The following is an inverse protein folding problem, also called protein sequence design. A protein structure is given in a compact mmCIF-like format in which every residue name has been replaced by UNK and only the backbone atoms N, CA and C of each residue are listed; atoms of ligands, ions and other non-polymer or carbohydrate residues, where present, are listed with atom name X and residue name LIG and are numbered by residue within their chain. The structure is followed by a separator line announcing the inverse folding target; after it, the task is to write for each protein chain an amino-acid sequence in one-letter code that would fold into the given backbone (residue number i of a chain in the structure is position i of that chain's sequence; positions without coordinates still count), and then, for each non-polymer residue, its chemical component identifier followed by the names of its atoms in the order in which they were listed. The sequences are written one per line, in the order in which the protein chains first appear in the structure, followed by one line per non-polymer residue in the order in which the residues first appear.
data_IF_226222912571
#
_entry.id   IF_226222912571
#
_cell.length_a   1.000
_cell.length_b   1.000
_cell.length_c   1.000
_cell.angle_alpha   90.00
_cell.angle_beta   90.00
_cell.angle_gamma   90.00
#
_symmetry.space_group_name_H-M   'P 1'
#
loop_
_entity.id
_entity.type
_entity.pdbx_description
1 polymer ?
#
# COMPACT_ATOMS: atom_id res chain seq x y z
N UNK A 1 0.45 -21.58 -5.14
CA UNK A 1 0.72 -20.26 -4.65
C UNK A 1 2.00 -20.72 -3.78
N UNK A 2 2.95 -19.72 -4.12
CA UNK A 2 4.16 -19.47 -3.67
C UNK A 2 3.98 -18.59 -2.32
N UNK A 3 4.80 -19.47 -0.93
CA UNK A 3 4.21 -19.22 0.50
C UNK A 3 5.71 -19.56 0.61
N UNK A 4 5.77 -18.10 1.79
CA UNK A 4 7.16 -18.19 2.82
C UNK A 4 7.16 -17.77 3.49
N UNK A 5 8.24 -18.07 4.55
CA UNK A 5 8.42 -16.87 5.71
C UNK A 5 9.58 -16.03 5.12
N UNK A 6 9.19 -14.94 5.95
CA UNK A 6 9.61 -13.28 5.62
C UNK A 6 11.31 -13.63 6.07
N UNK A 7 11.33 -14.09 6.99
CA UNK A 7 13.19 -14.39 6.87
C UNK A 7 13.80 -15.11 6.44
N UNK A 8 13.24 -16.23 5.34
CA UNK A 8 13.39 -17.32 4.46
C UNK A 8 13.94 -17.17 3.30
N UNK A 9 13.03 -15.84 3.20
CA UNK A 9 12.79 -15.10 2.30
C UNK A 9 14.34 -14.05 1.77
N UNK A 10 14.22 -12.90 3.19
CA UNK A 10 15.60 -12.04 3.37
C UNK A 10 16.70 -12.61 2.87
N UNK A 11 16.86 -14.14 4.08
CA UNK A 11 18.17 -14.87 3.70
C UNK A 11 18.58 -15.33 2.15
N UNK A 12 17.64 -15.85 1.70
CA UNK A 12 17.54 -16.13 0.27
C UNK A 12 18.06 -14.90 -1.03
N UNK A 13 17.62 -14.01 -0.90
CA UNK A 13 17.89 -12.40 -1.24
C UNK A 13 18.74 -12.10 -1.20
N UNK A 14 19.53 -12.19 0.36
CA UNK A 14 20.99 -11.49 1.21
C UNK A 14 21.69 -12.66 0.47
N UNK A 15 21.64 -14.11 0.27
CA UNK A 15 22.75 -14.80 -0.44
C UNK A 15 22.76 -14.23 -1.83
N UNK A 16 21.71 -14.37 -2.49
CA UNK A 16 21.98 -14.09 -4.50
C UNK A 16 22.45 -12.83 -4.67
N UNK A 17 22.34 -11.74 -3.17
CA UNK A 17 23.56 -10.79 -3.38
C UNK A 17 24.90 -10.62 -2.77
N UNK A 18 25.41 -11.72 -2.32
CA UNK A 18 26.41 -11.72 -2.25
C UNK A 18 27.02 -12.76 -3.29
N UNK A 19 26.42 -12.86 -4.23
CA UNK A 19 26.53 -14.18 -5.35
C UNK A 19 26.71 -13.13 -6.50
N UNK A 20 26.26 -12.35 -6.66
CA UNK A 20 25.82 -11.44 -7.60
C UNK A 20 27.26 -10.50 -7.79
N UNK A 21 27.86 -10.18 -6.72
CA UNK A 21 29.28 -9.29 -6.73
C UNK A 21 28.84 -7.75 -7.06
N UNK A 22 27.51 -7.57 -6.68
CA UNK A 22 27.22 -5.89 -6.09
C UNK A 22 27.50 -5.70 -5.21
N UNK A 23 27.92 -4.27 -4.79
CA UNK A 23 28.17 -3.60 -3.72
C UNK A 23 26.97 -2.83 -2.78
N UNK A 24 26.93 -3.90 -2.12
CA UNK A 24 25.34 -3.46 -0.87
C UNK A 24 25.92 -2.41 -0.41
N UNK A 25 25.19 -1.04 -0.23
CA UNK A 25 25.39 0.07 0.87
C UNK A 25 24.00 -0.08 1.58
N UNK A 26 23.81 -0.60 3.23
CA UNK A 26 23.15 -0.52 3.86
C UNK A 26 23.38 0.33 4.95
N UNK A 27 22.29 0.99 5.66
CA UNK A 27 22.18 1.57 7.11
C UNK A 27 22.59 3.09 6.35
N UNK A 28 21.51 3.51 5.46
CA UNK A 28 21.92 4.89 4.66
C UNK A 28 20.35 5.43 3.86
N UNK A 29 20.36 6.34 3.36
CA UNK A 29 18.74 7.24 2.35
C UNK A 29 19.13 8.16 1.89
N UNK A 30 18.60 8.47 0.56
CA UNK A 30 18.43 8.88 -0.50
C UNK A 30 18.34 10.07 0.31
N UNK A 31 19.53 11.33 0.54
CA UNK A 31 18.91 12.56 1.36
C UNK A 31 17.69 13.55 0.52
N UNK A 32 16.77 13.41 0.67
CA UNK A 32 15.53 14.38 0.09
C UNK A 32 15.52 15.62 0.63
N UNK A 33 16.68 15.86 1.61
CA UNK A 33 16.56 17.74 2.15
C UNK A 33 17.14 18.48 1.35
N UNK A 34 17.60 17.61 0.29
CA UNK A 34 18.80 18.96 -0.77
C UNK A 34 18.04 18.60 -2.60
N UNK A 35 18.26 19.62 -2.91
CA UNK A 35 18.46 19.16 -4.57
C UNK A 35 19.17 18.32 -4.73
N UNK A 36 18.67 17.47 -5.64
CA UNK A 36 19.37 16.70 -6.52
C UNK A 36 20.59 17.44 -7.51
N UNK A 37 21.79 16.30 -7.66
CA UNK A 37 22.41 17.13 -8.33
C UNK A 37 22.26 16.92 -9.80
N UNK A 38 21.30 17.37 -11.05
CA UNK A 38 21.06 17.33 -11.83
C UNK A 38 21.56 18.33 -12.81
N UNK A 39 21.86 18.20 -14.25
CA UNK A 39 22.28 18.90 -15.11
C UNK A 39 21.17 18.90 -15.93
N UNK A 40 21.33 19.95 -17.33
CA UNK A 40 20.46 19.78 -18.46
C UNK A 40 21.43 18.83 -19.53
N UNK A 41 20.41 17.36 -19.82
CA UNK A 41 20.80 17.55 -21.99
C UNK A 41 21.67 17.90 -22.13
N UNK A 42 22.92 17.79 -23.05
CA UNK A 42 23.16 18.66 -24.08
C UNK A 42 22.63 19.26 -24.78
N UNK A 43 21.31 18.38 -25.47
CA UNK A 43 20.09 18.47 -25.79
C UNK A 43 18.65 19.75 -25.92
N UNK A 44 19.20 19.43 -24.37
CA UNK A 44 17.77 20.53 -23.62
C UNK A 44 16.83 19.68 -23.53
N UNK A 45 16.53 18.12 -24.00
CA UNK A 45 15.43 17.51 -23.83
C UNK A 45 15.26 17.02 -22.86
N UNK A 46 15.97 17.11 -21.44
CA UNK A 46 15.81 16.51 -20.57
C UNK A 46 16.58 16.63 -19.43
N UNK A 47 16.92 16.30 -18.24
CA UNK A 47 17.68 16.23 -16.79
C UNK A 47 18.56 14.62 -17.24
N UNK A 48 19.89 15.14 -16.47
CA UNK A 48 20.98 14.17 -16.34
C UNK A 48 21.58 14.06 -14.86
N UNK A 49 20.70 13.31 -13.59
CA UNK A 49 21.47 12.76 -12.75
C UNK A 49 23.24 12.68 -12.90
N UNK A 50 23.89 13.69 -12.43
CA UNK A 50 25.42 13.94 -11.97
C UNK A 50 25.62 12.92 -10.91
N UNK A 51 24.97 12.44 -9.76
CA UNK A 51 25.22 11.98 -8.33
C UNK A 51 23.66 11.92 -7.54
N UNK A 52 23.39 10.96 -6.90
CA UNK A 52 22.99 10.68 -6.04
C UNK A 52 23.42 11.07 -4.58
N UNK A 53 23.10 11.71 -3.69
CA UNK A 53 23.99 11.85 -2.25
C UNK A 53 22.70 11.31 -0.87
N UNK A 54 23.33 10.44 -0.42
CA UNK A 54 22.86 9.99 1.01
C UNK A 54 23.19 10.63 2.29
N UNK A 55 22.16 10.80 3.38
CA UNK A 55 22.40 11.11 4.58
C UNK A 55 23.57 11.52 4.84
N UNK A 56 23.96 10.34 5.22
CA UNK A 56 25.47 10.04 5.79
C UNK A 56 26.72 10.80 5.28
N UNK A 57 26.37 11.46 3.78
CA UNK A 57 27.33 12.74 3.23
C UNK A 57 27.79 11.97 1.60
N UNK A 58 27.81 10.61 1.34
CA UNK A 58 28.41 9.99 0.56
C UNK A 58 27.75 10.20 -0.64
N UNK A 59 28.40 10.32 -1.90
CA UNK A 59 27.90 10.79 -2.80
C UNK A 59 28.03 9.66 -4.50
N UNK A 60 26.79 8.86 -4.86
CA UNK A 60 27.29 7.88 -5.63
C UNK A 60 26.96 8.29 -7.47
N UNK A 61 27.90 8.50 -7.83
CA UNK A 61 27.87 8.59 -9.70
C UNK A 61 27.49 7.14 -10.57
N UNK A 62 26.62 6.96 -11.48
CA UNK A 62 26.32 6.15 -12.25
C UNK A 62 25.86 6.47 -13.27
N UNK A 63 25.92 5.82 -14.49
CA UNK A 63 25.70 6.20 -16.04
C UNK A 63 23.62 5.88 -15.81
N UNK A 64 23.14 4.96 -14.83
CA UNK A 64 21.90 4.70 -15.40
C UNK A 64 21.52 4.75 -13.39
N UNK A 65 20.42 5.08 -13.58
CA UNK A 65 19.81 5.13 -11.90
C UNK A 65 18.57 4.39 -11.99
N UNK A 66 18.43 3.24 -10.90
CA UNK A 66 17.04 3.22 -10.70
C UNK A 66 16.65 3.19 -9.83
N UNK A 67 15.22 4.03 -9.34
CA UNK A 67 14.50 4.38 -8.82
C UNK A 67 13.46 3.21 -7.93
N UNK A 68 14.34 2.43 -6.95
CA UNK A 68 13.83 1.76 -6.04
C UNK A 68 13.14 1.95 -4.87
N UNK A 69 13.05 3.22 -4.70
CA UNK A 69 12.90 3.53 -3.57
C UNK A 69 11.22 3.35 -3.05
N UNK A 70 10.49 2.44 -3.35
CA UNK A 70 9.09 2.24 -3.52
C UNK A 70 7.98 3.46 -3.34
N UNK A 71 8.25 4.70 -3.02
CA UNK A 71 7.80 6.02 -3.27
C UNK A 71 7.62 6.78 -4.75
N UNK A 72 9.03 6.55 -5.17
CA UNK A 72 9.14 6.87 -6.45
C UNK A 72 10.24 8.51 -6.39
N UNK A 73 11.03 8.51 -5.23
CA UNK A 73 11.56 9.69 -4.59
C UNK A 73 12.39 10.08 -5.60
N UNK A 74 13.19 9.60 -5.85
CA UNK A 74 14.18 9.59 -6.73
C UNK A 74 13.97 10.57 -8.23
N UNK A 75 12.81 9.64 -8.91
CA UNK A 75 11.82 10.07 -9.83
C UNK A 75 11.75 11.60 -10.13
N UNK A 76 10.87 11.95 -8.63
CA UNK A 76 10.52 13.14 -8.47
C UNK A 76 11.77 13.94 -8.00
N UNK A 77 12.62 14.01 -7.47
CA UNK A 77 13.78 14.44 -7.06
C UNK A 77 14.46 14.82 -8.00
N UNK A 78 14.70 14.05 -9.53
CA UNK A 78 14.91 14.32 -10.66
C UNK A 78 14.30 14.98 -11.23
N UNK A 79 12.82 15.78 -11.61
CA UNK A 79 11.84 16.43 -12.05
C UNK A 79 10.77 15.68 -12.81
N UNK A 80 11.02 14.28 -13.04
CA UNK A 80 10.41 13.27 -13.86
C UNK A 80 8.77 13.84 -13.62
N UNK A 81 7.97 13.96 -14.72
CA UNK A 81 6.38 13.92 -14.25
C UNK A 81 5.96 12.88 -13.71
N UNK A 82 4.97 13.05 -13.03
CA UNK A 82 4.62 12.01 -12.31
C UNK A 82 2.82 12.20 -11.71
N UNK A 83 1.72 11.60 -11.57
CA UNK A 83 0.60 11.91 -10.73
C UNK A 83 0.84 11.23 -9.30
N UNK A 84 -0.20 11.90 -8.76
CA UNK A 84 -0.60 11.31 -6.97
C UNK A 84 -2.16 11.37 -7.09
N UNK A 85 -2.89 10.19 -6.46
CA UNK A 85 -4.10 10.15 -6.46
C UNK A 85 -4.87 9.82 -7.61
N UNK A 86 -6.07 9.66 -7.45
CA UNK A 86 -6.97 9.00 -8.40
C UNK A 86 -6.92 9.82 -9.58
N UNK A 87 -7.38 9.85 -10.85
CA UNK A 87 -7.26 10.56 -11.80
C UNK A 87 -9.10 10.09 -12.40
N UNK A 88 -9.64 11.21 -12.90
CA UNK A 88 -10.82 11.01 -13.47
C UNK A 88 -11.18 9.62 -14.59
N UNK A 89 -12.12 9.84 -15.03
CA UNK A 89 -12.38 8.64 -16.37
C UNK A 89 -12.22 9.44 -17.30
N UNK A 90 -12.49 10.52 -17.50
CA UNK A 90 -12.56 11.38 -18.46
C UNK A 90 -10.79 11.65 -19.36
N UNK A 91 -9.78 11.40 -18.16
CA UNK A 91 -8.82 11.40 -18.42
C UNK A 91 -8.27 10.29 -19.40
N UNK A 92 -8.42 9.25 -19.65
CA UNK A 92 -7.94 8.08 -20.36
C UNK A 92 -9.15 7.50 -20.63
N UNK A 93 -9.98 7.76 -20.73
CA UNK A 93 -11.42 7.05 -21.12
C UNK A 93 -11.49 5.98 -20.29
N UNK A 94 -11.22 5.92 -19.65
CA UNK A 94 -11.56 4.48 -18.15
C UNK A 94 -12.51 4.65 -17.65
N UNK A 95 -12.88 3.70 -17.15
CA UNK A 95 -14.38 3.26 -16.53
C UNK A 95 -14.18 2.92 -14.94
N UNK A 96 -13.06 2.80 -14.64
CA UNK A 96 -13.01 2.11 -13.04
C UNK A 96 -12.24 2.50 -12.03
N UNK A 97 -11.52 3.42 -12.94
CA UNK A 97 -10.75 4.45 -12.02
C UNK A 97 -11.49 5.60 -10.99
N UNK A 98 -10.54 6.62 -10.38
CA UNK A 98 -11.12 7.64 -9.54
C UNK A 98 -12.28 7.20 -8.76
N UNK A 99 -12.83 7.99 -7.92
CA UNK A 99 -14.13 7.91 -7.03
C UNK A 99 -14.76 6.74 -7.03
N UNK A 100 -14.92 5.32 -6.58
CA UNK A 100 -15.91 4.46 -6.61
C UNK A 100 -17.10 4.02 -5.46
N UNK A 101 -17.84 4.27 -5.75
CA UNK A 101 -19.30 4.09 -4.60
C UNK A 101 -20.16 2.82 -5.03
N UNK A 102 -20.43 2.65 -6.37
CA UNK A 102 -21.02 1.80 -6.98
C UNK A 102 -20.51 0.40 -7.22
N UNK A 103 -19.00 0.56 -7.43
CA UNK A 103 -18.01 -0.77 -7.57
C UNK A 103 -17.82 -1.39 -6.66
N UNK A 104 -17.98 -0.58 -4.97
CA UNK A 104 -17.60 -0.93 -3.65
C UNK A 104 -18.21 -2.64 -3.30
N UNK A 105 -18.13 -3.31 -3.97
CA UNK A 105 -19.48 -4.45 -3.81
C UNK A 105 -18.58 -5.72 -2.56
N UNK A 106 -17.21 -5.41 -3.04
CA UNK A 106 -16.11 -6.25 -1.76
C UNK A 106 -15.68 -4.84 -0.58
N UNK A 107 -15.52 -6.40 0.01
CA UNK A 107 -14.81 -5.57 1.79
C UNK A 107 -15.30 -4.47 2.31
N UNK A 108 -17.11 -4.25 1.77
CA UNK A 108 -17.38 -2.91 2.60
C UNK A 108 -17.45 -3.29 3.98
N UNK A 109 -18.25 -2.43 4.48
CA UNK A 109 -18.72 -2.17 6.10
C UNK A 109 -20.54 -3.04 5.84
N UNK A 110 -20.39 -3.90 7.19
CA UNK A 110 -21.71 -4.37 7.35
C UNK A 110 -22.85 -3.14 7.22
N UNK A 111 -24.19 -2.76 6.62
CA UNK A 111 -24.95 -1.75 6.80
C UNK A 111 -25.49 -1.53 8.15
N UNK A 112 -25.75 -0.36 8.46
CA UNK A 112 -26.74 0.10 9.83
C UNK A 112 -25.70 0.18 10.86
N UNK A 113 -24.20 0.61 10.69
CA UNK A 113 -23.53 1.19 10.95
C UNK A 113 -23.42 2.52 11.44
N UNK A 114 -24.40 2.90 12.78
CA UNK A 114 -24.25 4.47 12.97
C UNK A 114 -23.18 5.20 13.15
N UNK A 115 -23.14 6.55 12.53
CA UNK A 115 -21.37 7.19 12.03
C UNK A 115 -21.23 8.26 13.65
N UNK A 116 -22.17 8.37 14.71
CA UNK A 116 -21.99 9.01 15.80
C UNK A 116 -21.05 8.52 17.15
N UNK A 117 -20.61 9.37 17.59
CA UNK A 117 -19.51 9.31 18.46
C UNK A 117 -20.25 8.33 20.11
N UNK A 118 -21.73 8.84 19.98
CA UNK A 118 -22.68 8.22 21.09
C UNK A 118 -23.47 8.14 19.63
N UNK A 119 -23.95 6.36 19.90
CA UNK A 119 -24.85 6.00 18.43
C UNK A 119 -26.71 6.32 19.15
N UNK A 120 -26.58 6.94 17.89
CA UNK A 120 -27.85 7.66 17.58
C UNK A 120 -28.50 9.35 18.46
N UNK A 121 -26.95 10.01 18.49
CA UNK A 121 -27.21 11.12 19.42
C UNK A 121 -26.17 12.17 18.10
N UNK A 122 -27.09 12.35 17.05
CA UNK A 122 -26.08 13.58 16.25
C UNK A 122 -25.57 14.54 16.55
N UNK A 123 -25.73 14.88 18.34
CA UNK A 123 -24.94 15.90 18.34
C UNK A 123 -23.91 16.06 19.19
N UNK A 124 -23.25 14.59 19.33
CA UNK A 124 -22.57 13.93 19.51
C UNK A 124 -20.86 13.83 19.12
N UNK A 125 -21.09 14.24 17.83
CA UNK A 125 -19.78 14.42 16.38
C UNK A 125 -20.17 13.01 15.62
N UNK A 126 -18.98 12.66 15.16
CA UNK A 126 -19.47 11.78 14.10
C UNK A 126 -17.65 11.37 14.22
N UNK A 127 -17.83 9.86 14.26
CA UNK A 127 -16.50 8.63 14.05
C UNK A 127 -15.51 9.43 13.56
N UNK A 128 -14.34 9.23 14.10
CA UNK A 128 -13.05 9.68 13.43
C UNK A 128 -12.68 8.93 12.08
N UNK A 129 -12.56 9.55 10.85
CA UNK A 129 -11.57 8.74 9.82
C UNK A 129 -13.20 8.96 9.06
N UNK A 130 -14.67 8.87 9.22
CA UNK A 130 -15.84 8.72 8.97
C UNK A 130 -16.44 10.30 7.85
N UNK A 131 -16.40 10.56 6.71
CA UNK A 131 -16.99 11.67 6.22
C UNK A 131 -18.27 12.12 6.25
N UNK A 132 -18.89 13.02 6.61
CA UNK A 132 -20.25 13.31 7.07
C UNK A 132 -21.21 13.64 5.12
N UNK A 133 -20.63 13.76 4.17
CA UNK A 133 -21.30 13.50 2.81
C UNK A 133 -19.50 13.13 2.09
N UNK A 134 -20.23 12.06 1.22
CA UNK A 134 -18.83 12.37 0.34
C UNK A 134 -19.52 13.71 -1.23
N UNK A 135 -19.14 14.21 -1.48
CA UNK A 135 -18.97 15.37 -2.69
C UNK A 135 -18.92 14.64 -4.27
N UNK A 136 -17.80 13.89 -4.19
CA UNK A 136 -17.46 13.32 -5.51
C UNK A 136 -18.70 12.19 -6.07
N UNK A 137 -18.59 11.91 -7.38
CA UNK A 137 -19.03 11.18 -8.24
C UNK A 137 -18.29 10.20 -8.47
N UNK A 138 -18.97 8.95 -9.15
CA UNK A 138 -18.28 7.89 -9.72
C UNK A 138 -17.28 8.16 -10.70
N UNK A 139 -16.27 8.01 -10.86
CA UNK A 139 -15.52 8.24 -11.71
C UNK A 139 -14.54 10.10 -11.46
N UNK A 140 -14.96 10.59 -10.95
CA UNK A 140 -14.38 11.71 -10.90
C UNK A 140 -13.04 11.65 -9.97
N UNK A 141 -12.02 12.03 -10.20
CA UNK A 141 -10.37 12.33 -9.83
C UNK A 141 -10.35 13.07 -8.32
N UNK A 142 -9.37 12.85 -7.52
CA UNK A 142 -9.38 13.40 -6.41
C UNK A 142 -7.50 13.29 -6.13
N UNK A 143 -6.93 13.94 -4.69
CA UNK A 143 -5.99 13.68 -4.67
C UNK A 143 -5.61 12.17 -3.59
N UNK A 144 -6.67 11.80 -3.20
CA UNK A 144 -6.41 10.10 -2.02
C UNK A 144 -5.48 9.05 -3.08
N UNK A 145 -5.15 7.90 -1.92
CA UNK A 145 -5.07 7.26 -2.67
C UNK A 145 -4.99 5.82 -1.87
N UNK A 146 -5.39 4.51 -2.19
CA UNK A 146 -5.60 3.51 -1.79
C UNK A 146 -5.17 3.31 -0.84
N UNK A 147 -6.00 2.84 0.76
CA UNK A 147 -5.38 2.63 2.15
C UNK A 147 -4.22 1.87 2.27
N UNK A 148 -3.15 2.07 3.01
CA UNK A 148 -2.10 1.37 3.54
C UNK A 148 -2.37 0.58 4.99
N UNK A 149 -1.86 -0.36 4.66
CA UNK A 149 -1.55 -1.70 6.31
C UNK A 149 -0.10 -1.95 6.36
N UNK A 150 0.45 -2.60 7.37
CA UNK A 150 1.29 -3.38 7.91
C UNK A 150 0.29 -4.59 7.74
N UNK A 151 1.32 -5.52 6.53
CA UNK A 151 1.09 -7.15 6.14
C UNK A 151 1.83 -7.59 7.53
N UNK A 152 0.56 -8.21 8.16
CA UNK A 152 1.74 -9.23 9.33
C UNK A 152 2.28 -10.46 9.44
N UNK A 153 3.15 -11.01 9.82
CA UNK A 153 3.64 -12.31 9.62
C UNK A 153 2.69 -12.44 11.21
N UNK A 154 2.32 -13.66 11.26
CA UNK A 154 1.41 -13.93 12.66
C UNK A 154 1.83 -15.61 13.17
N UNK A 155 1.99 -16.18 14.57
CA UNK A 155 1.72 -17.49 14.40
C UNK A 155 0.85 -17.74 15.63
N UNK A 156 0.37 -18.85 15.44
CA UNK A 156 -0.57 -19.66 17.09
C UNK A 156 0.17 -20.42 17.45
N UNK A 157 1.32 -20.87 17.53
CA UNK A 157 2.18 -21.53 17.62
C UNK A 157 2.51 -21.22 19.37
N UNK A 158 2.33 -21.31 20.54
CA UNK A 158 2.91 -20.89 21.81
C UNK A 158 4.20 -21.07 22.07
N UNK A 159 5.26 -22.08 21.79
CA UNK A 159 6.49 -21.96 21.50
C UNK A 159 7.52 -21.01 21.18
N UNK A 160 6.67 -20.53 19.83
CA UNK A 160 7.12 -19.25 19.05
C UNK A 160 6.60 -18.17 19.40
N UNK A 161 5.02 -17.53 19.69
CA UNK A 161 4.12 -16.81 19.66
C UNK A 161 4.47 -15.70 21.19
N UNK A 162 4.46 -14.17 20.96
CA UNK A 162 4.34 -13.93 21.65
C UNK A 162 3.28 -12.73 21.33
N UNK A 163 2.39 -12.27 22.19
CA UNK A 163 0.50 -11.48 22.05
C UNK A 163 0.95 -10.05 21.78
N UNK A 164 0.15 -9.57 21.24
CA UNK A 164 0.34 -8.34 21.11
C UNK A 164 -0.03 -7.58 22.32
N UNK A 165 0.73 -6.90 22.89
CA UNK A 165 0.35 -5.97 23.90
C UNK A 165 -0.46 -4.43 23.50
N UNK A 166 -1.65 -4.38 24.88
CA UNK A 166 -2.16 -3.14 24.49
C UNK A 166 -0.96 -1.89 23.62
N UNK A 167 -1.30 -1.18 22.60
CA UNK A 167 -0.51 -0.20 22.26
C UNK A 167 -0.16 0.73 23.03
N UNK A 168 0.55 1.78 23.35
CA UNK A 168 1.08 2.88 23.97
C UNK A 168 -0.05 4.04 23.18
N UNK A 169 -0.40 4.71 24.22
CA UNK A 169 -1.75 5.74 23.84
C UNK A 169 -2.94 4.88 23.12
N UNK A 170 -3.37 3.93 23.65
CA UNK A 170 -4.62 3.60 22.78
C UNK A 170 -6.16 4.06 23.58
N UNK A 171 -6.88 3.89 22.14
CA UNK A 171 -8.29 4.36 22.47
C UNK A 171 -8.99 4.20 21.65
N UNK A 172 -10.09 3.50 23.04
CA UNK A 172 -11.22 2.60 22.22
C UNK A 172 -12.48 3.21 21.31
N UNK A 173 -12.09 4.58 21.27
CA UNK A 173 -13.15 5.19 20.70
C UNK A 173 -12.52 5.13 19.35
N UNK A 174 -10.73 4.73 18.66
CA UNK A 174 -10.15 4.56 17.84
C UNK A 174 -11.07 3.66 16.70
N UNK A 175 -11.54 2.52 17.43
CA UNK A 175 -11.51 1.12 16.83
C UNK A 175 -13.35 1.34 17.16
N UNK A 176 -14.02 2.35 17.82
CA UNK A 176 -15.47 1.77 17.48
C UNK A 176 -15.76 1.46 16.50
N UNK A 177 -15.61 1.61 15.03
CA UNK A 177 -16.29 1.25 14.12
C UNK A 177 -15.60 -0.48 14.08
N UNK A 178 -14.86 -0.93 14.62
CA UNK A 178 -14.39 -2.42 14.37
C UNK A 178 -15.60 -2.62 15.17
N UNK A 179 -15.89 -2.64 16.51
CA UNK A 179 -16.66 -3.26 17.63
C UNK A 179 -18.04 -3.20 17.32
N UNK A 180 -18.65 -1.80 16.26
CA UNK A 180 -19.81 -1.99 15.87
C UNK A 180 -20.32 -2.89 14.33
N UNK A 181 -18.84 -2.75 13.76
CA UNK A 181 -19.17 -3.88 12.81
C UNK A 181 -19.45 -5.76 13.09
N UNK A 182 -18.64 -5.36 14.14
CA UNK A 182 -18.90 -6.80 14.83
C UNK A 182 -20.26 -7.53 15.79
N UNK A 183 -20.81 -6.56 16.00
CA UNK A 183 -21.93 -6.74 17.03
C UNK A 183 -23.00 -6.44 15.59
N UNK A 184 -22.94 -6.40 14.48
CA UNK A 184 -23.41 -6.68 13.05
C UNK A 184 -23.45 -7.51 12.67
N UNK A 185 -22.49 -8.56 12.62
CA UNK A 185 -22.42 -9.71 12.40
C UNK A 185 -20.78 -9.56 11.01
N UNK A 186 -19.96 -9.14 11.51
CA UNK A 186 -18.92 -8.94 10.98
C UNK A 186 -18.19 -10.14 11.63
N UNK A 187 -17.44 -10.84 11.09
CA UNK A 187 -16.29 -11.65 11.12
C UNK A 187 -15.21 -11.88 10.94
N UNK A 188 -14.81 -11.02 9.75
CA UNK A 188 -13.42 -11.23 9.11
C UNK A 188 -12.30 -9.83 9.97
N UNK A 189 -11.22 -9.66 10.27
CA UNK A 189 -10.84 -8.35 10.66
C UNK A 189 -9.49 -8.55 10.09
N UNK A 190 -8.70 -9.60 10.09
CA UNK A 190 -7.38 -10.00 9.30
C UNK A 190 -7.47 -11.37 8.44
N UNK A 191 -7.04 -11.39 7.31
CA UNK A 191 -6.46 -12.63 6.67
C UNK A 191 -5.80 -13.94 7.23
N UNK A 192 -6.33 -15.10 7.38
CA UNK A 192 -5.37 -15.64 8.14
C UNK A 192 -5.01 -17.11 6.80
N UNK A 193 -4.20 -16.67 6.11
CA UNK A 193 -3.60 -16.93 4.90
C UNK A 193 -2.70 -17.66 5.49
N UNK A 194 -2.06 -19.77 5.46
CA UNK A 194 -1.08 -20.06 5.62
C UNK A 194 0.07 -19.92 5.33
N UNK A 195 1.30 -19.93 6.08
CA UNK A 195 2.32 -19.94 5.88
C UNK A 195 3.48 -20.96 6.19
N UNK A 196 4.18 -21.38 5.75
CA UNK A 196 5.07 -22.52 6.57
C UNK A 196 4.88 -22.28 7.74
N UNK A 197 5.50 -23.58 8.75
CA UNK A 197 5.80 -23.31 9.98
C UNK A 197 4.66 -22.89 10.86
N UNK A 198 3.96 -23.47 10.74
CA UNK A 198 2.14 -22.26 11.79
C UNK A 198 2.17 -21.23 11.76
N UNK A 199 2.74 -20.51 10.79
CA UNK A 199 2.40 -18.81 10.65
C UNK A 199 1.12 -18.38 9.84
N UNK A 200 0.83 -16.76 9.80
CA UNK A 200 0.13 -16.71 8.43
C UNK A 200 0.60 -15.30 8.39
N UNK A 201 0.35 -15.26 7.20
CA UNK A 201 0.41 -13.95 6.12
C UNK A 201 -1.22 -13.05 6.92
N UNK A 202 -1.30 -12.39 7.59
CA UNK A 202 -2.21 -11.30 7.78
C UNK A 202 -2.42 -10.03 7.48
N UNK A 203 -3.34 -9.96 6.88
CA UNK A 203 -4.01 -8.39 5.59
C UNK A 203 -4.92 -8.32 5.72
N UNK A 204 -5.46 -7.06 5.00
CA UNK A 204 -7.13 -6.55 5.13
C UNK A 204 -8.03 -8.20 4.50
N UNK A 205 -8.84 -8.11 5.27
CA UNK A 205 -9.96 -9.00 5.01
C UNK A 205 -11.88 -8.74 5.45
N UNK A 206 -11.87 -7.16 5.11
CA UNK A 206 -13.42 -7.01 5.60
C UNK A 206 -13.57 -5.35 5.21
N UNK A 207 -14.42 -4.86 5.13
CA UNK A 207 -14.72 -3.31 5.05
C UNK A 207 -14.17 -2.91 6.66
N UNK A 208 -13.37 -3.35 7.60
CA UNK A 208 -12.78 -2.87 8.50
C UNK A 208 -11.79 -3.99 9.12
N UNK A 209 -10.53 -3.79 8.62
CA UNK A 209 -9.29 -5.02 9.04
C UNK A 209 -7.96 -3.85 9.50
N UNK A 210 -7.09 -4.57 8.46
CA UNK A 210 -5.47 -3.84 8.56
C UNK A 210 -5.75 -2.94 7.89
N UNK A 211 -5.94 -2.14 7.13
CA UNK A 211 -6.55 -0.99 6.26
C UNK A 211 -6.34 -0.03 7.00
N UNK A 212 -5.69 0.84 7.16
CA UNK A 212 -5.84 2.03 7.95
C UNK A 212 -6.45 3.52 6.99
N UNK A 213 -8.31 2.75 6.64
CA UNK A 213 -8.51 3.85 5.41
C UNK A 213 -8.38 5.43 5.49
N UNK A 214 -7.71 6.12 5.02
CA UNK A 214 -7.56 7.46 5.02
C UNK A 214 -6.60 8.25 5.63
N UNK A 215 -5.74 7.04 6.61
CA UNK A 215 -4.50 7.90 7.45
C UNK A 215 -3.16 7.87 6.30
N UNK A 216 -3.15 7.09 5.11
CA UNK A 216 -2.17 7.29 4.44
C UNK A 216 -1.83 9.05 3.72
N UNK A 217 -3.01 9.75 4.17
CA UNK A 217 -3.37 11.58 3.38
C UNK A 217 -1.88 11.73 3.54
N UNK A 218 -1.38 12.35 1.85
CA UNK A 218 -0.25 13.34 2.47
C UNK A 218 1.21 12.61 2.89
N UNK A 219 0.86 10.96 2.34
CA UNK A 219 2.69 10.50 2.77
C UNK A 219 3.61 10.23 1.79
N UNK A 220 2.93 10.11 0.27
CA UNK A 220 3.53 10.23 -0.69
C UNK A 220 4.66 11.26 -0.59
N UNK A 221 4.10 12.29 -0.62
CA UNK A 221 4.42 14.03 -0.45
C UNK A 221 5.21 14.48 0.68
N UNK A 222 5.30 13.71 1.85
CA UNK A 222 5.76 13.60 2.61
C UNK A 222 7.61 14.06 3.23
N UNK A 223 7.81 14.75 4.17
CA UNK A 223 9.38 14.31 4.10
C UNK A 223 9.19 13.40 5.02
N UNK A 224 10.72 12.86 5.16
CA UNK A 224 11.35 11.13 5.86
C UNK A 224 10.45 11.67 7.67
N UNK A 225 10.62 12.50 8.16
CA UNK A 225 10.07 12.03 9.15
C UNK A 225 8.58 12.80 9.87
N UNK A 226 7.64 13.34 8.42
CA UNK A 226 6.15 13.10 8.33
C UNK A 226 5.96 11.75 7.95
N UNK A 227 6.95 11.13 7.42
CA UNK A 227 6.54 9.58 6.73
C UNK A 227 6.34 8.79 8.13
N UNK A 228 7.81 9.07 8.65
CA UNK A 228 7.93 7.90 10.06
C UNK A 228 6.70 8.28 11.12
N UNK A 229 5.78 9.43 10.96
CA UNK A 229 4.80 9.83 11.78
C UNK A 229 3.64 9.18 11.40
N UNK A 230 2.93 8.87 10.01
CA UNK A 230 2.63 8.14 9.08
C UNK A 230 2.43 6.80 9.52
N UNK A 231 3.45 6.35 9.59
CA UNK A 231 3.97 4.58 9.68
C UNK A 231 3.82 4.71 10.93
N UNK A 232 4.60 5.18 12.02
CA UNK A 232 4.12 4.99 13.16
C UNK A 232 2.30 5.07 13.44
N UNK A 233 1.67 5.84 13.06
CA UNK A 233 0.29 5.53 13.45
C UNK A 233 -0.41 4.64 12.78
N UNK A 234 0.33 4.11 11.50
CA UNK A 234 -0.25 2.82 10.74
C UNK A 234 0.03 1.61 12.21
N UNK A 235 0.95 1.86 12.69
CA UNK A 235 1.64 0.10 13.11
C UNK A 235 0.82 0.48 14.78
N UNK A 236 0.31 2.10 14.98
CA UNK A 236 -0.71 2.39 16.34
C UNK A 236 -2.19 1.10 16.09
N UNK A 237 -2.85 1.72 14.57
CA UNK A 237 -4.15 1.25 13.93
C UNK A 237 -3.51 -0.61 13.99
N UNK A 238 -2.69 -0.91 13.37
CA UNK A 238 -2.38 -2.55 13.38
C UNK A 238 -2.72 -2.90 14.44
N UNK A 239 -2.01 -2.70 15.38
CA UNK A 239 -1.47 -3.41 17.00
C UNK A 239 -2.99 -3.45 17.78
N UNK A 240 -3.55 -2.07 17.89
CA UNK A 240 -4.89 -1.44 18.38
C UNK A 240 -5.73 -2.37 17.90
N UNK A 241 -6.21 -2.94 16.51
CA UNK A 241 -6.84 -3.77 15.60
C UNK A 241 -6.60 -4.92 16.48
N UNK A 242 -5.40 -5.72 16.35
CA UNK A 242 -4.99 -7.14 16.61
C UNK A 242 -5.76 -7.14 18.76
N UNK A 243 -5.29 -6.08 19.22
CA UNK A 243 -5.40 -5.93 20.56
C UNK A 243 -6.90 -6.11 20.90
N UNK A 244 -7.66 -4.82 20.11
CA UNK A 244 -9.01 -5.03 20.54
C UNK A 244 -10.06 -6.46 19.92
N UNK A 245 -9.19 -6.82 18.43
CA UNK A 245 -10.22 -7.65 17.97
C UNK A 245 -10.24 -9.30 19.62
N UNK A 246 -9.20 -9.16 19.94
CA UNK A 246 -8.73 -10.20 21.28
C UNK A 246 -9.06 -9.65 22.28
N UNK A 247 -9.35 -8.65 23.19
CA UNK A 247 -9.72 -8.54 24.24
C UNK A 247 -10.71 -7.21 24.45
N UNK A 248 -11.52 -6.61 23.85
CA UNK A 248 -12.57 -6.09 23.88
C UNK A 248 -13.90 -6.64 24.43
N UNK A 249 -14.42 -6.80 25.29
CA UNK A 249 -15.36 -7.15 25.75
C UNK A 249 -16.77 -7.18 24.99
N UNK A 250 -16.90 -6.04 24.02
CA UNK A 250 -17.70 -5.38 22.87
C UNK A 250 -18.03 -6.62 22.27
N UNK A 251 -16.89 -7.34 21.71
CA UNK A 251 -16.37 -8.28 20.68
C UNK A 251 -17.04 -9.35 21.04
N UNK A 252 -17.80 -9.98 19.99
CA UNK A 252 -18.21 -11.42 20.13
C UNK A 252 -17.34 -12.46 20.70
N UNK A 253 -17.45 -13.34 21.62
CA UNK A 253 -17.18 -14.01 22.32
C UNK A 253 -16.44 -15.33 20.95
N UNK A 254 -16.92 -15.44 19.89
CA UNK A 254 -17.15 -16.61 19.08
C UNK A 254 -15.50 -15.62 17.87
N UNK A 255 -15.30 -14.34 18.21
CA UNK A 255 -14.59 -13.76 17.33
C UNK A 255 -12.91 -13.52 17.92
N UNK A 256 -13.46 -13.26 19.68
CA UNK A 256 -11.89 -13.16 20.07
C UNK A 256 -11.90 -14.76 20.64
N UNK A 257 -12.61 -16.13 20.49
CA UNK A 257 -11.81 -17.14 20.30
C UNK A 257 -11.15 -17.51 19.12
N UNK A 258 -11.25 -17.18 18.24
CA UNK A 258 -10.98 -17.72 16.64
C UNK A 258 -9.89 -16.47 16.24
N UNK A 259 -9.83 -15.65 16.88
CA UNK A 259 -8.39 -14.67 16.70
C UNK A 259 -7.37 -14.62 17.77
N UNK A 260 -7.49 -14.62 19.39
CA UNK A 260 -7.02 -14.59 20.35
C UNK A 260 -6.23 -15.40 20.73
N UNK A 261 -5.49 -16.14 19.52
CA UNK A 261 -4.37 -17.08 19.57
C UNK A 261 -3.40 -16.90 18.80
N UNK A 262 -3.38 -15.97 17.91
CA UNK A 262 -2.56 -15.19 17.02
C UNK A 262 -1.69 -14.30 17.30
N UNK A 263 -0.25 -14.20 17.31
CA UNK A 263 0.67 -13.47 18.04
C UNK A 263 2.18 -13.08 16.98
N UNK A 264 2.59 -12.27 17.68
CA UNK A 264 3.71 -12.13 16.43
C UNK A 264 5.23 -13.01 16.95
N UNK A 265 5.44 -13.77 15.96
CA UNK A 265 6.63 -14.69 15.77
C UNK A 265 7.85 -14.50 16.58
N UNK A 266 8.26 -15.42 17.16
CA UNK A 266 10.05 -15.07 17.88
C UNK A 266 11.00 -15.27 16.89
N UNK A 267 10.67 -15.02 16.11
CA UNK A 267 11.64 -15.52 14.90
C UNK A 267 11.54 -15.17 13.76
N UNK A 268 10.75 -14.52 13.67
CA UNK A 268 10.76 -12.74 12.39
C UNK A 268 11.12 -11.44 12.55
N UNK A 269 11.37 -10.88 12.32
CA UNK A 269 11.82 -9.29 11.99
C UNK A 269 12.29 -9.18 13.77
N UNK A 270 13.53 -9.91 14.12
CA UNK A 270 13.97 -10.12 15.66
C UNK A 270 14.93 -8.69 16.20
N UNK A 271 15.55 -8.21 15.50
CA UNK A 271 15.75 -6.98 15.09
C UNK A 271 14.97 -5.66 15.18
N UNK A 272 13.63 -5.72 15.00
CA UNK A 272 12.87 -4.60 14.80
C UNK A 272 11.54 -5.28 15.71
N UNK A 273 11.95 -5.49 16.59
CA UNK A 273 10.74 -5.81 18.23
C UNK A 273 9.46 -6.79 17.17
N UNK A 274 9.94 -7.71 16.41
CA UNK A 274 8.93 -8.97 15.89
C UNK A 274 8.12 -7.81 14.97
N UNK A 275 8.13 -7.26 14.48
CA UNK A 275 7.34 -6.32 13.35
C UNK A 275 7.74 -6.39 11.98
N UNK A 276 6.95 -6.01 11.17
CA UNK A 276 7.39 -5.85 9.75
C UNK A 276 7.91 -4.19 9.42
N UNK A 277 9.41 -4.09 9.08
CA UNK A 277 10.06 -3.31 8.82
C UNK A 277 9.13 -1.82 7.76
N UNK A 278 8.53 -1.95 6.63
CA UNK A 278 8.06 -1.53 5.89
C UNK A 278 6.37 -1.47 6.27
N UNK A 279 6.05 0.00 5.70
CA UNK A 279 4.28 0.11 5.47
C UNK A 279 4.08 -0.16 4.20
N UNK A 280 3.13 -1.18 4.25
CA UNK A 280 2.56 -1.66 2.85
C UNK A 280 1.96 -0.35 1.95
N UNK A 281 2.84 0.37 1.13
CA UNK A 281 2.68 1.13 0.40
C UNK A 281 2.00 0.88 -0.92
N UNK A 282 0.55 0.67 -1.60
CA UNK A 282 0.12 -0.14 -2.31
C UNK A 282 -0.36 1.41 -3.91
N UNK A 283 -0.32 2.06 -3.61
CA UNK A 283 -0.62 3.76 -4.01
C UNK A 283 0.94 4.05 -3.86
N UNK A 284 1.62 4.88 -5.23
CA UNK A 284 2.22 6.10 -5.04
C UNK A 284 2.70 7.24 -6.06
N UNK A 285 3.74 7.85 -6.16
CA UNK A 285 3.79 8.39 -7.40
C UNK A 285 3.99 7.75 -8.55
N UNK A 286 2.85 7.76 -9.48
CA UNK A 286 2.71 6.97 -10.68
C UNK A 286 3.45 8.03 -11.72
N UNK A 287 4.12 7.41 -12.18
CA UNK A 287 5.59 8.38 -13.39
C UNK A 287 4.61 8.51 -14.80
N UNK A 288 4.51 9.64 -15.13
CA UNK A 288 3.91 9.53 -16.71
C UNK A 288 4.80 9.40 -17.23
N UNK A 289 5.30 8.02 -18.02
CA UNK A 289 5.61 7.74 -18.63
C UNK A 289 6.20 8.02 -19.89
N UNK A 290 6.96 7.38 -21.09
CA UNK A 290 7.11 7.58 -22.71
C UNK A 290 4.91 6.97 -22.94
N UNK A 291 4.96 6.14 -22.04
CA UNK A 291 3.66 5.10 -22.17
C UNK A 291 2.98 5.41 -21.00
N UNK A 292 1.48 5.34 -20.62
CA UNK A 292 0.45 5.01 -19.11
C UNK A 292 -0.18 4.33 -20.03
N UNK A 293 -0.26 2.90 -18.94
CA UNK A 293 -1.15 1.81 -19.24
C UNK A 293 -2.73 2.18 -18.62
N UNK A 294 -3.21 1.98 -19.38
CA UNK A 294 -4.88 1.84 -18.95
C UNK A 294 -5.94 0.90 -19.26
N UNK A 295 -6.52 0.98 -18.40
CA UNK A 295 -7.70 -0.09 -17.88
C UNK A 295 -7.75 -1.19 -19.63
N UNK A 296 -7.95 -0.31 -20.50
CA UNK A 296 -7.96 -0.60 -21.75
C UNK A 296 -6.80 -1.71 -22.60
N UNK A 297 -5.58 -1.05 -21.66
CA UNK A 297 -4.64 -2.18 -22.28
C UNK A 297 -4.24 -3.41 -21.23
N UNK A 298 -4.76 -3.07 -19.83
CA UNK A 298 -4.29 -4.04 -18.69
C UNK A 298 -6.18 -5.17 -19.87
N UNK A 299 -7.70 -4.73 -19.92
CA UNK A 299 -7.86 -5.84 -20.43
C UNK A 299 -8.08 -6.34 -22.23
N UNK A 300 -7.34 -5.65 -22.60
CA UNK A 300 -6.30 -5.74 -23.99
C UNK A 300 -5.36 -7.38 -23.80
N UNK A 301 -4.46 -7.00 -23.01
CA UNK A 301 -3.87 -8.06 -22.50
C UNK A 301 -2.14 -8.21 -23.33
N UNK A 302 -2.12 -7.62 -24.52
CA UNK A 302 -1.24 -7.80 -25.54
C UNK A 302 -0.55 -6.22 -25.60
N UNK A 303 1.00 -5.62 -25.91
CA UNK A 303 1.25 -4.22 -25.74
C UNK A 303 2.85 -4.69 -26.81
N UNK A 304 2.89 -3.53 -27.69
CA UNK A 304 4.00 -3.54 -28.23
C UNK A 304 5.14 -3.12 -27.53
N UNK A 305 6.05 -3.65 -27.32
CA UNK A 305 7.71 -3.60 -27.02
C UNK A 305 7.59 -3.93 -25.68
N UNK A 306 6.96 -4.94 -25.37
CA UNK A 306 6.47 -5.79 -24.23
C UNK A 306 8.24 -6.08 -23.73
N UNK A 307 7.99 -6.03 -22.12
CA UNK A 307 9.52 -5.93 -21.71
C UNK A 307 8.92 -6.99 -20.41
N UNK A 308 7.24 -6.97 -19.57
CA UNK A 308 7.16 -8.11 -18.78
C UNK A 308 5.80 -7.87 -18.47
N UNK A 309 4.99 -8.90 -17.76
CA UNK A 309 3.51 -9.31 -18.27
C UNK A 309 3.37 -9.26 -16.18
N UNK A 310 1.99 -8.62 -16.20
CA UNK A 310 1.02 -8.70 -15.11
C UNK A 310 0.00 -9.91 -15.23
N UNK A 311 -1.02 -10.80 -13.84
CA UNK A 311 -1.76 -11.27 -14.04
C UNK A 311 -2.90 -11.10 -12.81
N UNK A 312 -2.62 -10.48 -12.20
CA UNK A 312 -3.37 -9.82 -11.16
C UNK A 312 -4.47 -9.18 -11.42
N UNK A 313 -5.32 -9.23 -10.89
CA UNK A 313 -6.86 -8.74 -11.36
C UNK A 313 -6.06 -6.90 -11.01
N UNK A 314 -7.47 -6.53 -11.67
CA UNK A 314 -7.68 -4.77 -11.55
C UNK A 314 -8.02 -4.75 -10.12
N UNK A 315 -7.00 -4.69 -9.35
CA UNK A 315 -7.40 -4.08 -7.77
C UNK A 315 -7.28 -2.66 -7.26
N UNK A 316 -8.25 -1.98 -6.27
CA UNK A 316 -7.54 -1.23 -4.75
C UNK A 316 -8.42 -1.47 -3.98
N UNK A 317 -7.65 -0.97 -3.02
CA UNK A 317 -8.22 -1.26 -1.91
C UNK A 317 -9.46 -0.28 -1.38
N UNK A 318 -10.23 0.20 -0.48
CA UNK A 318 -11.08 1.13 0.45
C UNK A 318 -9.94 2.40 0.35
N UNK A 319 -10.23 3.89 0.04
CA UNK A 319 -9.74 4.89 -0.14
C UNK A 319 -10.64 5.70 1.04
N UNK A 320 -11.51 5.82 1.59
CA UNK A 320 -12.55 6.77 2.47
C UNK A 320 -13.45 5.95 3.08
N UNK A 321 -14.36 6.62 4.10
CA UNK A 321 -15.35 6.40 4.73
C UNK A 321 -16.52 7.36 4.26
N UNK A 322 -17.83 6.90 4.76
CA UNK A 322 -18.81 8.23 4.76
C UNK A 322 -19.94 7.70 4.77
N UNK A 323 -20.81 8.88 5.63
CA UNK A 323 -22.46 8.62 6.20
C UNK A 323 -23.24 8.20 4.43
N UNK A 324 -23.94 7.31 3.95
CA UNK A 324 -24.64 7.25 3.40
C UNK A 324 -25.72 8.16 3.16
N UNK A 325 -26.69 8.03 2.07
CA UNK A 325 -28.22 8.59 1.85
C UNK A 325 -29.01 7.78 3.02
N UNK A 326 -28.82 6.55 3.13
CA UNK A 326 -29.44 6.01 4.21
C UNK A 326 -28.92 6.45 6.26
N UNK A 327 -28.32 6.98 6.13
CA UNK A 327 -27.47 7.57 7.51
C UNK A 327 -26.49 6.54 8.24
N UNK A 328 -26.11 5.64 7.25
CA UNK A 328 -24.90 4.59 7.89
C UNK A 328 -24.04 4.89 7.03
N UNK A 329 -22.60 4.18 8.23
CA UNK A 329 -21.13 4.41 7.51
C UNK A 329 -21.15 3.40 6.34
N UNK A 330 -20.76 3.52 5.06
CA UNK A 330 -20.09 2.91 4.29
C UNK A 330 -18.59 3.03 3.48
N UNK A 331 -17.39 2.22 3.02
CA UNK A 331 -16.28 2.42 2.25
C UNK A 331 -16.63 2.72 1.05
N UNK A 332 -15.57 3.28 0.52
CA UNK A 332 -15.56 3.65 -0.67
C UNK A 332 -14.16 3.47 -1.41
N UNK A 333 -14.26 3.19 -2.43
CA UNK A 333 -12.94 2.37 -3.48
C UNK A 333 -13.25 0.98 -3.09
N UNK A 334 -12.40 0.15 -2.95
CA UNK A 334 -12.33 -1.71 -3.22
C UNK A 334 -12.39 -1.95 -4.75
N UNK A 335 -12.31 -1.68 -5.63
CA UNK A 335 -12.44 -2.02 -7.22
C UNK A 335 -11.70 -3.67 -7.28
N UNK A 336 -12.69 -4.33 -7.26
CA UNK A 336 -11.75 -5.42 -7.71
C UNK A 336 -12.60 -6.38 -9.34
N UNK A 337 -11.53 -5.91 -10.05
CA UNK A 337 -12.05 -6.67 -11.55
C UNK A 337 -11.28 -7.74 -12.26
N UNK A 338 -12.03 -8.56 -12.03
CA UNK A 338 -11.09 -9.85 -12.86
C UNK A 338 -10.53 -9.83 -14.31
N UNK A 339 -8.74 -9.80 -14.44
CA UNK A 339 -8.55 -10.17 -15.63
C UNK A 339 -8.56 -11.59 -16.20
N UNK A 340 -9.02 -11.45 -17.44
CA UNK A 340 -9.60 -12.94 -18.20
C UNK A 340 -7.29 -13.40 -18.62
N UNK A 341 -6.66 -12.67 -19.37
CA UNK A 341 -5.51 -13.52 -19.38
C UNK A 341 -4.92 -12.38 -18.33
N UNK A 342 -3.35 -12.99 -18.42
CA UNK A 342 -2.27 -12.04 -18.15
C UNK A 342 -2.43 -11.01 -19.32
N UNK A 343 -1.10 -9.99 -18.90
CA UNK A 343 -1.61 -8.13 -19.59
C UNK A 343 0.12 -8.21 -19.71
N UNK A 344 0.64 -7.70 -20.88
CA UNK A 344 1.97 -7.43 -21.37
C UNK A 344 2.20 -5.90 -20.46
N UNK A 345 3.80 -5.28 -20.19
CA UNK A 345 4.05 -3.98 -19.71
C UNK A 345 4.82 -3.58 -20.95
N UNK A 346 4.67 -2.45 -21.60
CA UNK A 346 5.19 -1.67 -22.53
C UNK A 346 6.82 -1.53 -21.71
N UNK A 347 7.84 -1.15 -22.80
CA UNK A 347 8.70 -0.53 -21.85
C UNK A 347 8.39 1.15 -22.27
N UNK A 348 7.90 1.24 -22.56
CA UNK A 348 7.66 3.11 -22.50
C UNK A 348 6.65 3.51 -20.71
N UNK A 349 6.44 1.87 -20.34
CA UNK A 349 5.48 2.19 -19.19
C UNK A 349 6.60 2.97 -17.88
N UNK A 350 7.77 1.89 -17.81
CA UNK A 350 8.97 2.38 -17.08
C UNK A 350 10.01 3.20 -17.06
N UNK A 351 10.06 3.94 -17.82
CA UNK A 351 10.97 5.06 -18.45
C UNK A 351 10.10 6.75 -18.22
N UNK A 352 10.86 7.08 -18.06
CA UNK A 352 9.98 9.12 -18.49
C UNK A 352 10.21 9.51 -20.01
N UNK A 353 9.13 10.25 -19.87
CA UNK A 353 8.95 10.48 -21.43
C UNK A 353 10.14 11.56 -21.96
N UNK A 354 10.64 11.27 -23.09
CA UNK A 354 11.96 12.19 -23.60
C UNK A 354 11.95 13.86 -23.09
N UNK A 355 11.03 14.40 -22.49
CA UNK A 355 10.88 15.59 -21.99
C UNK A 355 11.20 15.82 -20.71
N UNK A 356 11.34 14.53 -19.85
CA UNK A 356 11.61 14.95 -18.48
C UNK A 356 12.81 14.38 -17.91
N UNK A 357 13.26 13.11 -18.71
CA UNK A 357 14.86 12.36 -18.51
C UNK A 357 15.16 11.56 -18.48
N UNK A 358 17.04 12.11 -19.52
CA UNK A 358 17.38 11.35 -19.97
C UNK A 358 18.51 10.31 -19.12
N UNK A 359 18.48 10.36 -17.84
CA UNK A 359 18.99 9.05 -17.26
C UNK A 359 18.12 8.00 -16.91
N UNK A 360 17.80 6.67 -17.64
CA UNK A 360 16.80 5.37 -17.34
C UNK A 360 16.54 5.84 -15.88
N UNK A 361 15.27 6.36 -15.53
CA UNK A 361 14.93 6.20 -14.04
C UNK A 361 13.93 5.14 -14.29
N UNK A 362 14.35 3.94 -13.72
CA UNK A 362 13.45 2.61 -13.43
C UNK A 362 12.81 2.57 -12.73
N UNK A 363 11.75 2.88 -12.13
CA UNK A 363 10.55 2.63 -10.72
C UNK A 363 10.28 1.22 -10.98
N UNK A 364 11.16 1.09 -9.55
CA UNK A 364 10.70 -0.51 -9.26
C UNK A 364 9.24 -1.10 -9.15
N UNK A 365 8.33 0.00 -7.94
CA UNK A 365 6.64 0.74 -8.53
C UNK A 365 6.24 1.08 -9.24
N UNK A 366 6.44 -0.02 -10.49
CA UNK A 366 4.93 0.47 -11.72
C UNK A 366 3.95 0.40 -11.14
N UNK A 367 2.95 1.34 -11.12
CA UNK A 367 1.75 1.42 -10.90
C UNK A 367 0.59 1.38 -12.27
N UNK A 368 -0.20 0.64 -12.44
CA UNK A 368 -0.90 1.24 -13.58
C UNK A 368 -2.28 1.78 -12.80
N UNK A 369 -3.17 2.65 -13.70
CA UNK A 369 -4.37 3.21 -13.58
C UNK A 369 -5.38 2.95 -12.43
N UNK A 370 -5.27 1.63 -11.83
CA UNK A 370 -6.34 1.20 -11.02
C UNK A 370 -5.49 0.22 -10.78
N UNK A 371 -4.80 0.34 -9.82
CA UNK A 371 -3.26 -0.56 -8.96
C UNK A 371 -4.02 -1.84 -9.36
N UNK A 372 -3.34 -2.76 -10.32
CA UNK A 372 -3.07 -4.38 -10.46
C UNK A 372 -1.76 -3.40 -9.94
N UNK A 373 -1.70 -4.89 -8.49
CA UNK A 373 -0.92 -4.86 -7.66
C UNK A 373 0.22 -5.17 -8.58
N UNK A 374 1.04 -4.63 -9.17
CA UNK A 374 2.70 -4.98 -9.59
C UNK A 374 3.64 -4.90 -8.39
N UNK A 375 3.66 -5.43 -7.45
CA UNK A 375 5.18 -5.45 -6.71
C UNK A 375 5.54 -6.13 -7.99
N UNK A 376 6.79 -5.86 -8.55
CA UNK A 376 7.68 -7.04 -9.35
C UNK A 376 8.42 -7.68 -8.36
N UNK A 377 7.36 -8.44 -7.70
CA UNK A 377 8.34 -9.70 -6.98
C UNK A 377 9.03 -10.38 -7.77
N UNK A 378 9.86 -10.39 -7.55
CA UNK A 378 10.82 -11.18 -8.22
C UNK A 378 10.57 -12.97 -8.21
N UNK A 379 9.62 -13.29 -8.78
CA UNK A 379 9.54 -14.53 -9.34
C UNK A 379 10.79 -15.20 -10.29
N UNK A 380 11.96 -15.92 -9.02
CA UNK A 380 12.78 -16.11 -9.75
C UNK A 380 12.81 -17.25 -11.13
N UNK A 381 11.78 -17.55 -11.95
CA UNK A 381 11.03 -18.65 -12.58
C UNK A 381 11.29 -17.86 -14.27
N UNK A 382 11.60 -16.72 -14.25
CA UNK A 382 11.77 -16.61 -15.78
C UNK A 382 13.12 -15.93 -16.03
N UNK A 383 13.95 -16.45 -15.52
CA UNK A 383 15.32 -16.19 -16.56
C UNK A 383 15.13 -17.02 -17.99
N UNK A 384 14.95 -16.96 -19.13
CA UNK A 384 15.97 -16.76 -20.60
C UNK A 384 16.27 -15.62 -20.75
#
# INVERSE_FOLDING_TARGET
MWTFEPHVAENILNKMLEQSGIDLITSTRLDRSRKLNIKKSKDKTGHIIYAIRMVDGNSYQGSVYIDASYEGDLMAMAGVSFTVGREANSKYGETINGVEKALTIKNNLPRGIDPYKIKGDSNSGILDGVLPYLHTEDGEGDDKLQAYCYRMCLTNDSANRIMVQKPDGYKKADFELVTRAAALGEKRFWKLSALPNQKIDANNDSGISMDAIGWNAGYVTATDNQRAVIAARHKYWTLGLIWTVQNDPAMPPVIRKRFGTWGLPKDEFTDNGHFPYALYVREARRMIGDYVISQQDVLKGDAENAIAMGSYVMDSHNTQRYITAQGDVQNEGDVQIAVKNPYQIPYGAIIPQKASARTYLYPYAYQPHISPTVPLEWNPSLCV
#
